data_IF_383096318619
#
_entry.id   IF_383096318619
#
_cell.length_a   1.000
_cell.length_b   1.000
_cell.length_c   1.000
_cell.angle_alpha   90.00
_cell.angle_beta   90.00
_cell.angle_gamma   90.00
#
_symmetry.space_group_name_H-M   'P 1'
#
loop_
_entity.id
_entity.type
_entity.pdbx_description
1 polymer ?
#
# COMPACT_ATOMS: atom_id res chain seq x y z
N UNK A 1 16.33 1.76 -24.99
CA UNK A 1 16.70 1.29 -23.91
C UNK A 1 16.12 1.09 -22.57
N UNK A 2 15.93 -0.19 -22.01
CA UNK A 2 14.91 -0.19 -20.94
C UNK A 2 14.96 0.72 -19.57
N UNK A 3 14.69 1.27 -19.33
CA UNK A 3 15.30 2.35 -17.84
C UNK A 3 15.56 0.98 -16.67
N UNK A 4 16.33 1.27 -16.20
CA UNK A 4 16.89 0.63 -14.98
C UNK A 4 15.99 1.30 -13.86
N UNK A 5 15.05 0.22 -13.66
CA UNK A 5 13.92 0.32 -12.97
C UNK A 5 14.35 0.36 -11.36
N UNK A 6 15.06 0.41 -10.00
CA UNK A 6 14.92 0.01 -8.87
C UNK A 6 13.84 -0.49 -8.44
N UNK A 7 14.17 -1.69 -7.65
CA UNK A 7 13.19 -2.34 -6.90
C UNK A 7 14.00 -2.49 -5.56
N UNK A 8 13.43 -2.33 -4.19
CA UNK A 8 14.11 -2.41 -3.34
C UNK A 8 13.44 -2.32 -2.04
N UNK A 9 13.77 -3.23 -1.04
CA UNK A 9 12.62 -3.95 0.25
C UNK A 9 14.02 -3.96 1.39
N UNK A 10 13.17 -2.83 2.28
CA UNK A 10 14.58 -3.41 3.59
C UNK A 10 13.55 -3.76 4.53
N UNK A 11 13.66 -4.79 5.49
CA UNK A 11 13.18 -5.08 6.58
C UNK A 11 14.05 -4.26 8.23
N UNK A 12 13.64 -3.32 8.31
CA UNK A 12 14.70 -3.36 9.93
C UNK A 12 14.02 -3.11 11.16
N UNK A 13 14.35 -4.71 11.72
CA UNK A 13 13.95 -4.85 12.96
C UNK A 13 13.99 -4.29 14.43
N UNK A 14 14.87 -3.44 13.89
CA UNK A 14 15.18 -2.53 15.26
C UNK A 14 14.33 -1.01 14.99
N UNK A 15 13.61 -0.77 14.21
CA UNK A 15 12.95 0.24 13.77
C UNK A 15 11.74 -0.40 14.45
N UNK A 16 11.08 -1.78 13.70
CA UNK A 16 9.96 -2.39 13.41
C UNK A 16 9.88 -1.58 12.27
N UNK A 17 10.50 -1.52 11.13
CA UNK A 17 9.52 -1.31 9.65
C UNK A 17 9.82 -2.14 8.35
N UNK A 18 9.05 -1.58 7.62
CA UNK A 18 9.32 -2.22 6.20
C UNK A 18 9.41 -1.16 5.19
N UNK A 19 10.20 -1.22 4.75
CA UNK A 19 10.17 -0.09 3.67
C UNK A 19 10.25 -0.57 1.98
N UNK A 20 9.34 -0.33 0.96
CA UNK A 20 9.56 -0.55 -0.15
C UNK A 20 10.14 0.30 -0.73
N UNK A 21 10.47 0.04 -2.07
CA UNK A 21 11.08 1.46 -2.86
C UNK A 21 10.89 1.27 -4.18
N UNK A 22 9.77 1.86 -5.14
CA UNK A 22 10.01 1.46 -6.44
C UNK A 22 10.32 2.74 -7.33
N UNK A 23 10.89 2.22 -8.51
CA UNK A 23 11.10 3.54 -9.20
C UNK A 23 9.83 3.49 -10.85
N UNK A 24 9.72 4.07 -11.01
CA UNK A 24 8.50 4.29 -12.31
C UNK A 24 8.99 5.27 -13.68
N UNK A 25 9.06 4.81 -14.59
CA UNK A 25 9.17 5.25 -15.96
C UNK A 25 8.22 6.32 -16.20
N UNK A 26 7.70 6.93 -15.17
CA UNK A 26 6.20 7.87 -15.16
C UNK A 26 6.14 8.89 -14.61
N UNK A 27 5.78 10.25 -14.73
CA UNK A 27 5.29 11.71 -14.04
C UNK A 27 4.66 11.03 -12.80
N UNK A 28 4.78 12.09 -12.07
CA UNK A 28 4.90 11.90 -11.07
C UNK A 28 2.61 11.89 -10.66
N UNK A 29 2.36 12.28 -11.31
CA UNK A 29 0.60 12.45 -11.37
C UNK A 29 0.00 11.15 -11.41
N UNK A 30 1.07 10.48 -12.90
CA UNK A 30 0.31 9.33 -13.25
C UNK A 30 0.25 8.34 -12.56
N UNK A 31 1.53 8.51 -11.55
CA UNK A 31 2.14 7.64 -11.02
C UNK A 31 1.02 7.26 -9.29
N UNK A 32 0.73 8.71 -8.98
CA UNK A 32 -0.26 8.93 -8.16
C UNK A 32 -1.73 8.53 -8.06
N UNK A 33 -1.97 8.69 -9.61
CA UNK A 33 -3.32 7.96 -10.17
C UNK A 33 -3.41 6.42 -9.33
N UNK A 34 -2.34 5.94 -10.26
CA UNK A 34 -2.84 4.53 -10.05
C UNK A 34 -2.40 3.88 -9.16
N UNK A 35 -1.86 4.61 -7.42
CA UNK A 35 -2.27 4.24 -5.94
C UNK A 35 -3.13 5.29 -5.28
N UNK A 36 -4.27 6.13 -6.05
CA UNK A 36 -5.48 6.63 -5.62
C UNK A 36 -6.63 6.83 -6.17
N UNK A 37 -7.08 5.81 -7.14
CA UNK A 37 -8.11 5.30 -8.06
C UNK A 37 -8.52 4.02 -7.61
N UNK A 38 -9.42 3.82 -7.01
CA UNK A 38 -10.07 2.14 -6.89
C UNK A 38 -9.72 1.64 -8.32
N UNK A 39 -10.04 2.03 -9.56
CA UNK A 39 -10.30 1.44 -10.72
C UNK A 39 -8.79 1.23 -11.68
N UNK A 40 -7.77 1.84 -11.08
CA UNK A 40 -6.15 1.97 -11.47
C UNK A 40 -5.88 0.57 -10.48
N UNK A 41 -6.03 0.74 -9.24
CA UNK A 41 -5.64 0.08 -8.17
C UNK A 41 -5.69 -1.67 -7.86
N UNK A 42 -7.33 -1.56 -8.81
CA UNK A 42 -7.27 -3.13 -9.17
C UNK A 42 -6.40 -3.87 -10.06
N UNK A 43 -6.11 -3.04 -11.04
CA UNK A 43 -5.23 -3.33 -11.97
C UNK A 43 -3.84 -3.98 -11.50
N UNK A 44 -2.75 -3.98 -10.63
CA UNK A 44 -1.89 -4.33 -10.33
C UNK A 44 -1.16 -4.39 -8.81
N UNK A 45 -2.01 -3.63 -7.93
CA UNK A 45 -2.07 -3.83 -6.53
C UNK A 45 -1.50 -4.76 -5.61
N UNK A 46 -2.00 -5.66 -6.05
CA UNK A 46 -1.62 -7.09 -5.42
C UNK A 46 -0.93 -8.32 -6.32
N UNK A 47 0.35 -8.95 -5.64
CA UNK A 47 1.47 -9.53 -6.46
C UNK A 47 0.31 -10.92 -7.18
N UNK A 48 0.99 -10.96 -7.82
CA UNK A 48 1.05 -11.79 -8.93
C UNK A 48 1.04 -13.02 -8.10
N UNK A 49 0.44 -14.37 -7.83
CA UNK A 49 -0.96 -14.40 -9.28
C UNK A 49 -2.64 -14.19 -8.54
N UNK A 50 -2.46 -13.30 -7.48
CA UNK A 50 -3.66 -12.63 -6.64
C UNK A 50 -4.07 -11.76 -7.97
N UNK A 51 -5.05 -11.10 -7.58
CA UNK A 51 -5.98 -10.02 -8.13
C UNK A 51 -6.91 -9.43 -6.78
N UNK A 52 -6.59 -7.94 -7.05
CA UNK A 52 -7.16 -6.87 -6.60
C UNK A 52 -8.93 -7.03 -6.85
N UNK A 53 -9.67 -6.46 -5.72
CA UNK A 53 -10.89 -6.46 -5.71
C UNK A 53 -11.38 -5.30 -4.92
N UNK A 54 -11.41 -3.98 -5.02
CA UNK A 54 -12.12 -2.84 -4.07
C UNK A 54 -13.46 -3.46 -4.16
N UNK A 55 -13.89 -3.12 -2.56
CA UNK A 55 -14.98 -3.23 -2.30
C UNK A 55 -15.65 -1.76 -1.59
N UNK A 56 -15.12 -0.68 -1.17
CA UNK A 56 -15.31 1.02 -1.02
C UNK A 56 -13.98 1.04 -1.08
N UNK A 57 -14.29 2.85 -1.50
CA UNK A 57 -13.11 3.24 -1.69
C UNK A 57 -13.59 5.03 -1.58
N UNK A 58 -13.20 5.73 -0.31
CA UNK A 58 -13.18 7.16 -0.02
C UNK A 58 -11.69 7.38 0.02
N UNK A 59 -11.19 8.29 -0.88
CA UNK A 59 -9.70 8.84 -0.86
C UNK A 59 -9.46 10.40 -0.19
N UNK A 60 -9.93 10.41 1.39
CA UNK A 60 -9.66 11.54 2.06
C UNK A 60 -9.38 11.30 3.38
N UNK A 61 -8.87 12.32 3.89
CA UNK A 61 -8.67 12.60 5.23
C UNK A 61 -9.98 11.59 6.07
N UNK A 62 -9.93 11.20 6.74
CA UNK A 62 -10.71 9.64 7.43
C UNK A 62 -11.22 8.74 7.25
N UNK A 63 -11.18 8.69 5.36
CA UNK A 63 -11.83 8.25 4.77
C UNK A 63 -11.18 6.83 4.63
N UNK A 64 -11.35 5.96 3.74
CA UNK A 64 -11.01 4.40 3.62
C UNK A 64 -10.78 3.51 2.09
N UNK A 65 -10.06 2.82 2.15
CA UNK A 65 -9.92 1.82 1.50
C UNK A 65 -10.02 0.40 1.62
N UNK A 66 -11.36 -0.27 1.46
CA UNK A 66 -11.47 -1.87 1.68
C UNK A 66 -11.37 -2.90 0.70
N UNK A 67 -11.08 -3.63 0.82
CA UNK A 67 -10.50 -4.27 -0.62
C UNK A 67 -9.98 -5.91 -0.21
N UNK A 68 -10.00 -6.72 -1.10
CA UNK A 68 -9.94 -8.35 -1.07
C UNK A 68 -8.97 -7.97 -1.87
N UNK A 69 -7.81 -8.94 -1.74
CA UNK A 69 -6.93 -9.89 -2.79
C UNK A 69 -7.43 -11.27 -3.10
N UNK A 70 -7.72 -11.81 -3.84
CA UNK A 70 -8.30 -12.65 -3.95
C UNK A 70 -7.01 -13.81 -5.18
N UNK A 71 -7.49 -15.32 -4.14
CA UNK A 71 -6.18 -16.14 -5.20
C UNK A 71 -6.78 -17.12 -6.46
N UNK A 72 -6.24 -17.76 -6.67
CA UNK A 72 -6.98 -17.93 -8.58
C UNK A 72 -7.99 -19.34 -7.76
N UNK A 73 -7.87 -19.82 -6.14
CA UNK A 73 -8.71 -20.60 -6.07
C UNK A 73 -10.22 -19.70 -5.30
N UNK A 74 -10.35 -18.55 -5.73
CA UNK A 74 -11.54 -17.90 -5.30
C UNK A 74 -11.16 -17.56 -3.48
N UNK A 75 -10.29 -17.38 -2.84
CA UNK A 75 -10.13 -17.59 -1.32
C UNK A 75 -9.78 -15.25 -1.35
N UNK A 76 -10.85 -15.07 -0.69
CA UNK A 76 -10.48 -13.32 0.05
C UNK A 76 -9.80 -13.31 0.85
N UNK A 77 -8.62 -12.39 0.38
CA UNK A 77 -7.59 -11.84 1.82
C UNK A 77 -8.17 -10.51 2.27
N UNK A 78 -8.98 -10.16 2.82
CA UNK A 78 -9.32 -9.03 3.27
C UNK A 78 -8.70 -7.96 4.32
N UNK A 79 -8.49 -6.30 3.75
CA UNK A 79 -7.51 -5.50 3.94
C UNK A 79 -8.29 -4.48 3.69
N UNK A 80 -8.28 -3.16 5.28
CA UNK A 80 -8.46 -2.25 4.86
C UNK A 80 -7.31 -1.25 5.56
N UNK A 81 -7.30 -0.14 4.36
CA UNK A 81 -6.49 0.97 5.29
C UNK A 81 -7.26 2.40 5.15
N UNK A 82 -7.26 2.56 6.32
CA UNK A 82 -7.71 4.06 7.42
C UNK A 82 -7.17 5.10 7.14
N UNK A 83 -7.34 6.12 5.97
CA UNK A 83 -6.69 7.54 5.36
C UNK A 83 -6.64 8.41 6.83
N UNK A 84 -5.42 8.91 7.17
CA UNK A 84 -4.70 9.71 8.18
C UNK A 84 -4.33 11.31 7.70
N UNK A 85 -3.66 11.30 6.82
CA UNK A 85 -3.36 12.35 6.12
C UNK A 85 -3.05 12.40 4.39
N UNK A 86 -3.64 13.27 3.82
CA UNK A 86 -3.61 13.12 2.27
C UNK A 86 -2.73 14.80 1.82
N UNK A 87 -1.61 14.74 1.30
CA UNK A 87 -0.88 15.52 0.59
C UNK A 87 -0.81 15.25 -0.81
N UNK A 88 -2.19 15.85 -1.56
CA UNK A 88 -1.94 15.50 -3.25
C UNK A 88 -1.12 15.92 -4.17
N UNK A 89 -0.36 14.81 -4.76
CA UNK A 89 0.66 14.27 -5.17
C UNK A 89 1.75 14.25 -5.06
N UNK A 90 2.15 14.48 -3.37
CA UNK A 90 2.92 14.13 -3.04
C UNK A 90 3.50 13.06 -1.71
N UNK A 91 2.04 12.46 -1.18
CA UNK A 91 2.25 11.39 -0.29
C UNK A 91 0.65 11.27 0.86
N UNK A 92 0.23 10.21 1.43
CA UNK A 92 -0.41 10.51 1.89
C UNK A 92 -0.10 9.28 3.59
N UNK A 93 -0.66 9.52 4.45
CA UNK A 93 -0.54 8.65 5.77
C UNK A 93 -1.36 7.36 6.16
N UNK A 94 -2.18 6.45 6.94
CA UNK A 94 -2.80 5.78 7.47
C UNK A 94 -2.66 4.38 7.85
N UNK A 95 -3.59 3.88 8.35
CA UNK A 95 -3.82 2.83 8.80
C UNK A 95 -3.85 1.41 8.36
N UNK A 96 -3.17 0.48 8.12
CA UNK A 96 -3.31 -0.92 7.27
C UNK A 96 -3.95 -1.87 8.66
N UNK A 97 -4.76 -2.44 8.00
CA UNK A 97 -5.18 -3.87 9.00
C UNK A 97 -6.02 -4.89 8.30
N UNK A 98 -5.44 -6.14 8.67
CA UNK A 98 -6.21 -6.85 7.95
C UNK A 98 -7.61 -7.67 8.58
N UNK A 99 -8.94 -7.54 8.03
CA UNK A 99 -9.91 -7.55 8.06
C UNK A 99 -10.89 -8.92 7.52
N UNK A 100 -11.80 -8.51 7.98
CA UNK A 100 -13.05 -9.80 7.54
C UNK A 100 -13.67 -8.88 6.12
N UNK A 101 -14.59 -9.57 5.27
CA UNK A 101 -15.40 -9.08 4.81
C UNK A 101 -16.00 -8.06 5.18
N UNK A 102 -16.60 -7.49 5.99
CA UNK A 102 -17.54 -6.74 6.74
C UNK A 102 -16.23 -5.42 6.98
N UNK A 103 -15.26 -5.68 7.20
CA UNK A 103 -14.40 -4.44 7.34
C UNK A 103 -14.00 -4.56 9.18
N UNK A 104 -14.14 -5.77 9.72
CA UNK A 104 -14.17 -5.76 10.78
C UNK A 104 -12.36 -5.83 11.29
N UNK A 105 -11.70 -5.56 12.29
CA UNK A 105 -10.08 -5.75 12.09
C UNK A 105 -10.29 -7.12 12.98
N UNK A 106 -9.35 -7.78 12.66
CA UNK A 106 -8.81 -9.21 12.99
C UNK A 106 -7.96 -8.96 13.93
N UNK A 107 -8.43 -9.18 15.53
CA UNK A 107 -7.16 -8.75 16.56
C UNK A 107 -6.44 -9.53 16.92
N UNK A 108 -5.86 -10.85 15.81
CA UNK A 108 -5.01 -11.70 15.99
C UNK A 108 -3.29 -10.85 15.46
N UNK A 109 -3.98 -9.61 14.30
CA UNK A 109 -3.16 -9.48 13.46
C UNK A 109 -2.50 -7.95 13.71
N UNK A 110 -1.42 -7.68 13.46
CA UNK A 110 -1.34 -6.49 14.24
C UNK A 110 -1.71 -5.18 12.92
N UNK A 111 -1.66 -4.49 13.68
CA UNK A 111 -2.04 -3.17 12.77
C UNK A 111 -1.07 -2.28 12.11
N UNK A 112 -0.80 -1.63 11.48
CA UNK A 112 0.47 -0.94 11.00
C UNK A 112 0.32 -0.01 10.57
N UNK A 113 1.21 1.47 10.86
CA UNK A 113 0.90 3.09 9.92
C UNK A 113 1.38 2.97 8.91
N UNK A 114 0.84 3.01 7.87
CA UNK A 114 1.38 3.56 6.56
C UNK A 114 1.78 4.65 5.87
N UNK A 115 3.59 5.04 5.62
CA UNK A 115 3.16 6.57 4.41
C UNK A 115 4.02 5.77 3.29
N UNK A 116 3.58 6.72 2.74
CA UNK A 116 3.21 6.57 1.03
C UNK A 116 4.14 7.93 0.66
N UNK A 117 5.03 7.76 -0.25
CA UNK A 117 5.46 9.59 -0.61
C UNK A 117 6.03 9.16 -2.23
N UNK A 118 6.03 10.05 -2.96
CA UNK A 118 5.92 10.12 -4.38
C UNK A 118 6.98 11.75 -4.65
N UNK A 119 8.28 11.10 -5.47
CA UNK A 119 9.28 12.30 -5.68
C UNK A 119 9.86 11.85 -6.99
N UNK A 120 9.98 13.05 -7.49
CA UNK A 120 10.48 13.07 -8.84
C UNK A 120 11.88 13.10 -9.03
N UNK A 121 11.97 11.82 -9.99
CA UNK A 121 13.35 11.71 -10.44
C UNK A 121 13.72 12.51 -11.85
N UNK A 122 13.51 13.35 -11.84
CA UNK A 122 13.70 13.73 -13.67
C UNK A 122 12.62 13.37 -14.38
N UNK A 123 12.83 12.26 -15.09
CA UNK A 123 11.23 11.62 -16.11
C UNK A 123 10.94 10.53 -15.12
N UNK A 124 11.47 10.19 -13.94
CA UNK A 124 11.00 8.65 -13.30
C UNK A 124 10.10 9.48 -12.09
N UNK A 125 9.69 8.35 -11.29
CA UNK A 125 9.37 8.63 -9.96
C UNK A 125 9.49 7.52 -9.52
N UNK A 126 10.11 7.83 -7.64
CA UNK A 126 10.57 7.39 -7.06
C UNK A 126 9.09 7.18 -6.16
N UNK A 127 8.71 5.97 -5.77
CA UNK A 127 7.61 5.92 -4.48
C UNK A 127 8.43 5.30 -3.30
N UNK A 128 8.10 5.63 -2.23
CA UNK A 128 8.58 4.93 -0.77
C UNK A 128 7.41 4.69 0.00
N UNK A 129 7.18 3.64 0.14
CA UNK A 129 5.98 3.23 1.24
C UNK A 129 7.04 2.78 2.39
N UNK A 130 6.69 3.24 3.49
CA UNK A 130 7.43 3.02 4.74
C UNK A 130 5.81 2.18 5.64
N UNK A 131 6.26 1.04 5.88
CA UNK A 131 4.99 0.61 6.87
C UNK A 131 5.69 0.18 8.28
N UNK A 132 5.08 0.75 9.36
CA UNK A 132 5.56 0.49 10.96
C UNK A 132 4.76 -0.03 11.83
N UNK A 133 5.10 -1.15 12.61
CA UNK A 133 4.59 -1.79 13.44
C UNK A 133 4.83 -1.72 15.13
N UNK A 134 4.19 -2.17 15.82
CA UNK A 134 4.48 -1.70 16.99
C UNK A 134 5.79 -1.97 17.51
N UNK A 135 5.83 -3.17 17.16
CA UNK A 135 7.13 -3.95 17.80
C UNK A 135 7.95 -4.80 16.73
N UNK A 136 9.10 -5.55 17.02
CA UNK A 136 9.61 -6.22 15.91
C UNK A 136 9.02 -7.63 15.75
N UNK A 137 8.20 -7.81 16.71
CA UNK A 137 7.23 -9.18 17.23
C UNK A 137 6.31 -9.18 16.03
N UNK A 138 5.54 -8.01 16.19
CA UNK A 138 4.04 -7.66 14.84
C UNK A 138 5.07 -7.45 13.55
N UNK A 139 6.12 -7.14 13.26
CA UNK A 139 6.59 -7.05 12.17
C UNK A 139 7.23 -8.49 11.41
N UNK A 140 7.44 -9.88 12.74
CA UNK A 140 7.56 -11.15 12.01
C UNK A 140 6.66 -11.67 12.11
N UNK A 141 5.32 -10.81 12.62
CA UNK A 141 4.11 -12.14 12.22
C UNK A 141 3.37 -12.14 10.79
N UNK A 142 3.93 -11.10 10.23
CA UNK A 142 3.19 -10.67 8.90
C UNK A 142 4.35 -11.12 8.18
#
# INVERSE_FOLDING_TARGET
>A
MKPDLRFNFIADMQKSTLTVRREFAAIRQLVWDCYTKSELLDQWYAPKPLTTKTKSFDFREGGHWHFAMIDPNGTHYWSRTDYETITPIDGYTGYDSFTDETGIANPDLPRSHLAMTFTDQGKHTLTETVVTYNSAKDLQTV
#
